data_IF_966384830379
#
_entry.id   IF_966384830379
#
_cell.length_a   1.000
_cell.length_b   1.000
_cell.length_c   1.000
_cell.angle_alpha   90.00
_cell.angle_beta   90.00
_cell.angle_gamma   90.00
#
_symmetry.space_group_name_H-M   'P 1'
#
loop_
_entity.id
_entity.type
_entity.pdbx_description
1 polymer ?
#
# COMPACT_ATOMS: atom_id res chain seq x y z
N UNK A 1 12.73 -38.64 39.60
CA UNK A 1 12.21 -37.67 40.41
C UNK A 1 13.38 -36.35 40.20
N UNK A 2 14.55 -37.16 40.26
CA UNK A 2 15.94 -35.82 40.04
C UNK A 2 16.04 -35.17 38.72
N UNK A 3 15.96 -36.20 37.75
CA UNK A 3 15.47 -35.09 36.65
C UNK A 3 14.79 -34.04 35.98
N UNK A 4 13.49 -34.48 36.83
CA UNK A 4 12.53 -33.37 36.94
C UNK A 4 12.76 -31.78 37.50
N UNK A 5 13.62 -31.72 38.41
CA UNK A 5 14.34 -30.77 39.05
C UNK A 5 15.47 -29.77 38.25
N UNK A 6 16.10 -30.89 37.63
CA UNK A 6 17.55 -30.14 36.81
C UNK A 6 16.24 -29.49 35.68
N UNK A 7 15.52 -29.78 35.08
CA UNK A 7 14.67 -28.93 33.39
C UNK A 7 14.34 -28.02 34.29
N UNK A 8 13.33 -27.92 35.88
CA UNK A 8 12.78 -26.79 36.22
C UNK A 8 14.23 -25.54 36.27
N UNK A 9 15.19 -25.68 36.83
CA UNK A 9 16.42 -24.95 37.15
C UNK A 9 17.22 -24.06 35.59
N UNK A 10 17.06 -25.18 34.75
CA UNK A 10 17.11 -24.59 33.39
C UNK A 10 16.48 -23.97 32.96
N UNK A 11 15.06 -24.02 32.98
CA UNK A 11 13.97 -23.19 32.91
C UNK A 11 13.44 -21.55 32.98
N UNK A 12 14.36 -21.88 34.61
CA UNK A 12 14.44 -20.66 35.74
C UNK A 12 15.18 -19.44 35.23
N UNK A 13 16.75 -20.72 34.67
CA UNK A 13 17.90 -19.07 34.32
C UNK A 13 17.35 -18.96 33.16
N UNK A 14 17.02 -19.83 32.39
CA UNK A 14 16.64 -18.63 31.10
C UNK A 14 15.94 -17.69 31.07
N UNK A 15 14.40 -17.45 32.03
CA UNK A 15 13.55 -16.94 32.04
C UNK A 15 14.23 -15.48 32.98
N UNK A 16 15.25 -15.81 33.72
CA UNK A 16 15.82 -15.05 34.55
C UNK A 16 17.18 -13.76 34.01
N UNK A 17 17.33 -14.37 32.54
CA UNK A 17 18.41 -13.78 31.67
C UNK A 17 17.86 -12.87 30.40
N UNK A 18 17.71 -11.70 30.98
CA UNK A 18 17.28 -10.43 30.20
C UNK A 18 17.98 -10.41 28.42
N UNK A 19 19.54 -10.90 28.91
CA UNK A 19 20.01 -11.03 27.12
C UNK A 19 19.00 -11.90 26.33
N UNK A 20 18.64 -12.98 26.70
CA UNK A 20 17.69 -13.08 25.92
C UNK A 20 17.11 -13.26 24.93
N UNK A 21 16.36 -11.95 25.38
CA UNK A 21 15.17 -11.23 24.26
C UNK A 21 16.03 -10.05 23.36
N UNK A 22 17.04 -9.58 23.76
CA UNK A 22 17.85 -8.88 22.94
C UNK A 22 18.65 -9.36 21.82
N UNK A 23 19.08 -10.71 22.25
CA UNK A 23 19.58 -11.36 20.80
C UNK A 23 18.57 -12.21 19.93
N UNK A 24 17.08 -12.00 20.94
CA UNK A 24 16.09 -12.18 19.91
C UNK A 24 14.92 -11.20 19.26
N UNK A 25 15.59 -10.16 19.16
CA UNK A 25 15.80 -9.04 18.42
C UNK A 25 16.56 -8.97 16.92
N UNK A 26 16.13 -9.96 16.02
CA UNK A 26 16.58 -10.04 14.85
C UNK A 26 15.90 -9.16 14.19
N UNK A 27 16.76 -8.34 13.18
CA UNK A 27 16.41 -7.22 12.63
C UNK A 27 15.67 -7.73 11.30
N UNK A 28 15.38 -8.59 11.19
CA UNK A 28 15.07 -9.37 9.67
C UNK A 28 12.91 -9.61 10.27
N UNK A 29 13.09 -9.59 11.60
CA UNK A 29 11.53 -10.12 11.59
C UNK A 29 10.47 -8.12 12.37
N UNK A 30 11.52 -7.27 12.12
CA UNK A 30 11.17 -5.76 11.91
C UNK A 30 9.72 -5.53 10.80
N UNK A 31 8.65 -6.00 10.62
CA UNK A 31 7.73 -5.70 9.76
C UNK A 31 7.31 -4.54 8.93
N UNK A 32 8.55 -3.36 9.30
CA UNK A 32 8.52 -1.92 8.92
C UNK A 32 9.54 -1.79 7.53
N UNK A 33 10.29 -3.29 7.45
CA UNK A 33 11.34 -3.22 6.24
C UNK A 33 11.02 -4.40 5.13
N UNK A 34 9.72 -4.83 5.20
CA UNK A 34 9.28 -5.93 4.15
C UNK A 34 8.24 -5.23 3.21
N UNK A 35 7.62 -3.82 3.81
CA UNK A 35 6.68 -3.19 3.18
C UNK A 35 7.54 -2.30 1.67
N UNK A 36 9.43 -2.11 2.04
CA UNK A 36 9.95 -1.26 0.96
C UNK A 36 11.05 -1.83 0.67
N UNK A 37 11.29 -3.50 0.89
CA UNK A 37 12.20 -4.24 0.72
C UNK A 37 12.25 -4.83 -0.54
N UNK A 38 12.82 -4.41 -1.69
CA UNK A 38 13.72 -4.80 -3.07
C UNK A 38 14.49 -5.60 -2.39
N UNK A 39 13.85 -6.86 -2.29
CA UNK A 39 15.36 -7.80 -1.67
C UNK A 39 15.97 -8.74 -2.93
N UNK A 40 15.27 -8.72 -4.27
CA UNK A 40 15.94 -8.89 -5.48
C UNK A 40 15.37 -7.63 -6.84
N UNK A 41 16.29 -7.46 -7.08
CA UNK A 41 16.04 -6.53 -8.37
C UNK A 41 15.64 -7.11 -9.53
N UNK A 42 14.50 -7.75 -9.24
CA UNK A 42 14.60 -8.70 -10.59
C UNK A 42 13.54 -7.54 -11.28
N UNK A 43 13.86 -7.52 -13.03
CA UNK A 43 12.45 -6.38 -13.44
C UNK A 43 11.09 -6.40 -13.51
N UNK A 44 10.60 -7.91 -13.22
CA UNK A 44 8.93 -8.26 -12.84
C UNK A 44 9.13 -7.54 -11.17
N UNK A 45 10.08 -7.18 -10.10
CA UNK A 45 9.67 -6.90 -9.03
C UNK A 45 9.30 -4.94 -9.16
N UNK A 46 10.73 -4.82 -9.82
CA UNK A 46 11.08 -3.61 -10.31
C UNK A 46 9.30 -2.96 -10.97
N UNK A 47 9.36 -3.27 -12.02
CA UNK A 47 7.88 -3.43 -12.61
C UNK A 47 6.22 -2.91 -11.58
N UNK A 48 6.65 -3.92 -10.88
CA UNK A 48 5.15 -4.07 -9.65
C UNK A 48 5.30 -3.19 -8.75
N UNK A 49 6.26 -2.88 -8.19
CA UNK A 49 6.84 -1.66 -7.14
C UNK A 49 5.96 -0.24 -7.87
N UNK A 50 6.63 0.16 -9.70
CA UNK A 50 6.41 1.35 -10.21
C UNK A 50 5.03 1.36 -10.82
N UNK A 51 4.41 0.18 -11.23
CA UNK A 51 2.91 0.19 -11.36
C UNK A 51 2.28 0.59 -9.79
N UNK A 52 2.18 -0.20 -8.75
CA UNK A 52 1.54 0.12 -7.57
C UNK A 52 1.62 1.46 -7.03
N UNK A 53 2.48 2.23 -7.28
CA UNK A 53 2.94 3.39 -6.46
C UNK A 53 2.23 4.40 -7.43
N UNK A 54 2.24 4.56 -8.85
CA UNK A 54 1.53 5.24 -9.79
C UNK A 54 -0.23 5.09 -9.60
N UNK A 55 -0.25 3.74 -9.76
CA UNK A 55 -2.13 3.73 -9.32
C UNK A 55 -2.35 3.90 -7.92
N UNK A 56 -1.84 4.23 -6.97
CA UNK A 56 -1.76 3.93 -5.33
C UNK A 56 -2.16 5.90 -6.01
N UNK A 57 -0.46 6.94 -6.29
CA UNK A 57 -0.75 8.11 -6.42
C UNK A 57 -2.10 8.60 -7.36
N UNK A 58 -2.61 8.01 -8.79
CA UNK A 58 -3.49 8.12 -9.68
C UNK A 58 -4.71 8.68 -9.22
N UNK A 59 -4.59 7.35 -8.11
CA UNK A 59 -6.42 6.80 -7.19
C UNK A 59 -6.63 8.30 -6.69
N UNK A 60 -5.78 8.81 -5.63
CA UNK A 60 -5.56 9.90 -4.66
C UNK A 60 -5.89 11.01 -5.57
N UNK A 61 -5.27 11.26 -6.54
CA UNK A 61 -5.36 12.34 -7.09
C UNK A 61 -6.75 12.71 -7.44
N UNK A 62 -6.77 11.37 -8.47
CA UNK A 62 -8.72 11.20 -8.99
C UNK A 62 -9.86 11.69 -8.29
N UNK A 63 -9.18 11.10 -7.04
CA UNK A 63 -10.64 11.07 -6.13
C UNK A 63 -10.35 12.85 -4.94
N UNK A 64 -9.42 13.43 -5.02
CA UNK A 64 -8.98 14.53 -4.71
C UNK A 64 -10.18 15.24 -5.71
N UNK A 65 -9.76 15.26 -7.31
CA UNK A 65 -10.25 16.33 -8.66
C UNK A 65 -11.67 15.98 -8.39
N UNK A 66 -12.52 15.07 -7.48
CA UNK A 66 -13.91 14.40 -8.23
C UNK A 66 -14.70 15.29 -6.76
N UNK A 67 -13.79 15.56 -5.11
CA UNK A 67 -14.07 16.34 -4.27
C UNK A 67 -14.31 17.38 -4.73
N UNK A 68 -13.12 18.31 -5.61
CA UNK A 68 -13.20 19.39 -5.67
C UNK A 68 -14.22 19.86 -6.56
N UNK A 69 -14.02 19.19 -7.74
CA UNK A 69 -15.32 19.55 -8.44
C UNK A 69 -17.03 19.20 -8.31
N UNK A 70 -17.04 18.45 -7.03
CA UNK A 70 -18.45 18.46 -6.75
C UNK A 70 -19.05 19.92 -5.44
N UNK A 71 -17.64 20.28 -5.25
CA UNK A 71 -18.02 21.13 -3.83
C UNK A 71 -17.59 22.47 -5.11
N UNK A 72 -17.00 22.35 -6.39
CA UNK A 72 -17.63 23.64 -7.41
C UNK A 72 -18.40 23.67 -7.75
N UNK A 73 -19.71 22.41 -8.00
CA UNK A 73 -20.83 22.37 -8.70
C UNK A 73 -21.83 22.60 -7.27
N UNK A 74 -21.70 22.34 -6.08
CA UNK A 74 -22.59 22.81 -5.39
C UNK A 74 -22.43 24.34 -4.79
N UNK A 75 -20.98 24.99 -4.90
CA UNK A 75 -21.08 26.45 -4.62
C UNK A 75 -21.32 27.35 -5.66
N UNK A 76 -20.98 26.65 -6.86
CA UNK A 76 -21.36 27.25 -8.18
C UNK A 76 -22.80 27.92 -8.36
N UNK A 77 -23.96 26.80 -7.80
CA UNK A 77 -24.87 27.55 -8.03
C UNK A 77 -25.57 28.45 -8.00
N UNK A 78 -26.14 28.96 -9.02
CA UNK A 78 -26.71 30.59 -9.52
C UNK A 78 -25.49 30.87 -10.61
N UNK A 79 -24.89 30.78 -11.09
CA UNK A 79 -23.55 30.88 -12.30
C UNK A 79 -23.44 29.41 -12.97
N UNK A 80 -24.49 29.75 -14.30
CA UNK A 80 -24.45 29.03 -15.30
C UNK A 80 -22.88 28.37 -15.90
N UNK A 81 -21.94 29.20 -16.20
CA UNK A 81 -20.58 28.70 -16.68
C UNK A 81 -20.09 28.27 -15.18
N UNK A 82 -20.00 28.75 -14.22
CA UNK A 82 -19.20 28.04 -13.15
C UNK A 82 -19.80 26.59 -12.99
N UNK A 83 -21.18 26.56 -12.66
CA UNK A 83 -22.07 25.27 -13.00
C UNK A 83 -21.60 23.99 -14.14
N UNK A 84 -21.33 24.75 -15.25
CA UNK A 84 -20.97 24.36 -16.15
C UNK A 84 -19.40 23.55 -16.35
N UNK A 85 -18.48 24.34 -16.01
CA UNK A 85 -16.72 24.01 -15.69
C UNK A 85 -17.25 23.09 -14.15
N UNK A 86 -17.67 23.32 -13.51
CA UNK A 86 -17.63 22.13 -12.25
C UNK A 86 -18.30 20.67 -13.30
N UNK A 87 -19.18 20.47 -13.56
CA UNK A 87 -19.61 19.47 -14.38
C UNK A 87 -18.86 18.56 -15.68
N UNK A 88 -17.87 19.50 -16.17
CA UNK A 88 -16.71 19.18 -17.07
C UNK A 88 -15.53 18.56 -16.38
N UNK A 89 -15.33 19.21 -15.75
CA UNK A 89 -14.21 18.57 -14.56
C UNK A 89 -14.69 17.14 -13.34
N UNK A 90 -16.29 17.38 -13.00
CA UNK A 90 -16.85 16.14 -12.75
C UNK A 90 -16.26 14.68 -13.79
N UNK A 91 -16.76 15.18 -15.00
CA UNK A 91 -16.88 14.15 -15.98
C UNK A 91 -15.67 13.61 -16.20
N UNK A 92 -14.36 14.96 -16.47
CA UNK A 92 -13.14 14.21 -16.77
C UNK A 92 -12.42 13.48 -15.66
N UNK A 93 -12.65 13.70 -14.24
CA UNK A 93 -12.16 13.13 -12.71
C UNK A 93 -13.10 11.69 -13.15
N UNK A 94 -14.15 11.20 -13.61
CA UNK A 94 -14.72 10.10 -13.79
C UNK A 94 -14.04 9.23 -14.71
N UNK A 95 -14.00 9.59 -15.99
CA UNK A 95 -13.16 9.05 -16.74
C UNK A 95 -11.93 8.64 -16.63
N UNK A 96 -10.85 9.67 -15.58
CA UNK A 96 -9.59 9.64 -15.03
C UNK A 96 -9.90 7.96 -13.88
N UNK A 97 -11.47 8.03 -13.32
CA UNK A 97 -11.04 7.39 -12.41
C UNK A 97 -11.76 5.52 -13.21
N UNK A 98 -12.16 5.85 -14.05
CA UNK A 98 -12.41 4.29 -14.98
C UNK A 98 -11.07 4.00 -15.55
N UNK A 99 -10.09 4.71 -16.36
CA UNK A 99 -8.80 4.60 -16.83
C UNK A 99 -7.99 3.68 -15.86
N UNK A 100 -7.89 4.14 -14.62
CA UNK A 100 -7.53 3.95 -13.51
C UNK A 100 -7.88 2.59 -12.99
N UNK A 101 -9.15 2.53 -12.91
CA UNK A 101 -9.43 1.12 -13.15
C UNK A 101 -9.06 -0.10 -14.03
N UNK A 102 -8.84 0.19 -15.11
CA UNK A 102 -9.00 -0.29 -16.43
C UNK A 102 -7.15 -0.57 -16.29
N UNK A 103 -6.89 0.20 -15.85
CA UNK A 103 -5.26 -0.02 -15.93
C UNK A 103 -4.87 -0.78 -15.07
N UNK A 104 -5.97 -0.92 -13.89
CA UNK A 104 -5.47 -1.92 -12.89
C UNK A 104 -5.81 -3.72 -13.56
N UNK A 105 -6.78 -4.00 -13.99
CA UNK A 105 -7.10 -4.97 -14.79
C UNK A 105 -5.67 -5.65 -15.90
N UNK A 106 -5.44 -4.56 -16.57
CA UNK A 106 -4.49 -5.23 -17.61
C UNK A 106 -2.78 -5.10 -16.99
N UNK A 107 -2.44 -4.02 -16.12
CA UNK A 107 -1.34 -4.24 -15.48
C UNK A 107 -0.86 -5.77 -14.50
N UNK A 108 -2.40 -6.26 -13.84
CA UNK A 108 -1.78 -7.67 -13.57
C UNK A 108 -1.80 -9.05 -14.45
N UNK A 109 -2.66 -8.70 -15.72
CA UNK A 109 -2.36 -9.60 -17.07
C UNK A 109 -1.07 -9.63 -17.21
N UNK A 110 -0.60 -8.49 -17.51
CA UNK A 110 1.06 -8.30 -17.97
C UNK A 110 2.11 -9.06 -16.79
N UNK A 111 1.76 -8.58 -15.60
CA UNK A 111 2.92 -9.45 -14.55
C UNK A 111 2.44 -10.73 -14.44
N UNK A 112 1.23 -10.86 -14.75
CA UNK A 112 1.06 -12.81 -14.59
C UNK A 112 1.67 -13.20 -15.95
N UNK A 113 1.97 -12.71 -17.16
CA UNK A 113 2.82 -13.17 -17.94
C UNK A 113 4.05 -13.28 -18.26
N UNK A 114 4.27 -12.35 -17.44
CA UNK A 114 6.45 -12.19 -17.16
C UNK A 114 6.49 -13.28 -15.85
N UNK A 115 5.75 -13.49 -15.34
CA UNK A 115 5.94 -14.61 -13.56
C UNK A 115 5.50 -15.82 -14.34
N UNK A 116 5.04 -16.14 -15.48
CA UNK A 116 5.07 -17.56 -15.93
C UNK A 116 6.44 -17.68 -16.55
#
# INVERSE_FOLDING_TARGET
>A
MVYKITNYLIDFASAANPIDDINGINPSNTKLKESFAVNEITPTNLASLIYKTVLSIAGVVFLLMLLFGAFSYLLGAGNEEKTGKAKKLMVDAVIGVALTASAYGIGQFVLNLLST
#
